data_IF_495427960910
#
_entry.id   IF_495427960910
#
_cell.length_a   1.000
_cell.length_b   1.000
_cell.length_c   1.000
_cell.angle_alpha   90.00
_cell.angle_beta   90.00
_cell.angle_gamma   90.00
#
_symmetry.space_group_name_H-M   'P 1'
#
loop_
_entity.id
_entity.type
_entity.pdbx_description
1 polymer ?
#
# COMPACT_ATOMS: atom_id res chain seq x y z
N UNK A 1 0.29 -2.28 -6.14
CA UNK A 1 -0.36 -3.85 -4.97
C UNK A 1 -0.08 -5.07 -5.50
N UNK A 2 0.46 -6.42 -4.84
CA UNK A 2 0.45 -7.47 -5.13
C UNK A 2 -0.61 -8.18 -5.07
N UNK A 3 -0.70 -9.41 -6.05
CA UNK A 3 -1.68 -10.50 -5.93
C UNK A 3 -2.85 -10.34 -4.74
N UNK A 4 -1.92 -10.60 -3.64
CA UNK A 4 -2.66 -11.09 -2.37
C UNK A 4 -3.55 -10.22 -1.55
N UNK A 5 -3.46 -9.07 -1.76
CA UNK A 5 -3.43 -7.87 -1.54
C UNK A 5 -4.79 -7.49 -2.36
N UNK A 6 -4.90 -7.68 -3.35
CA UNK A 6 -5.62 -7.85 -4.52
C UNK A 6 -6.93 -8.86 -4.16
N UNK A 7 -6.58 -9.95 -3.60
CA UNK A 7 -7.77 -10.77 -3.75
C UNK A 7 -7.82 -11.28 -2.21
N UNK A 8 -7.35 -10.31 -1.23
CA UNK A 8 -8.08 -10.03 0.01
C UNK A 8 -9.30 -8.31 0.07
N UNK A 9 -9.19 -8.20 -1.02
CA UNK A 9 -10.31 -7.09 -1.19
C UNK A 9 -11.85 -8.65 -1.52
N UNK A 10 -12.77 -8.04 -1.00
CA UNK A 10 -13.88 -8.50 -1.25
C UNK A 10 -14.37 -8.12 -2.89
N UNK A 11 -15.05 -9.54 -3.86
CA UNK A 11 -14.77 -9.04 -4.95
C UNK A 11 -15.88 -7.55 -5.15
N UNK A 12 -16.79 -7.51 -4.71
CA UNK A 12 -17.41 -6.33 -5.10
C UNK A 12 -16.91 -4.83 -4.74
N UNK A 13 -15.86 -4.63 -4.48
CA UNK A 13 -14.68 -3.67 -4.46
C UNK A 13 -13.84 -3.62 -5.44
N UNK A 14 -13.92 -5.06 -6.31
CA UNK A 14 -12.50 -4.67 -7.04
C UNK A 14 -13.34 -4.14 -8.65
N UNK A 15 -12.81 -3.55 -9.08
CA UNK A 15 -11.18 -2.83 -9.17
C UNK A 15 -12.15 -1.48 -7.90
N UNK A 16 -10.69 -0.98 -7.25
CA UNK A 16 -11.00 0.33 -6.77
C UNK A 16 -11.60 0.93 -7.45
N UNK A 17 -13.00 2.31 -6.74
CA UNK A 17 -13.41 3.03 -7.92
C UNK A 17 -12.44 4.31 -8.02
N UNK A 18 -12.14 4.60 -8.86
CA UNK A 18 -12.25 5.98 -9.27
C UNK A 18 -10.21 6.21 -9.56
N UNK A 19 -9.99 4.72 -9.49
CA UNK A 19 -8.35 4.37 -9.45
C UNK A 19 -7.89 3.55 -10.71
N UNK A 20 -7.08 4.06 -11.49
CA UNK A 20 -6.28 2.73 -12.04
C UNK A 20 -5.22 2.01 -10.84
N UNK A 21 -6.33 0.08 -11.20
CA UNK A 21 -5.51 -0.94 -9.92
C UNK A 21 -4.25 -1.39 -10.82
N UNK A 22 -3.22 -1.36 -10.35
CA UNK A 22 -1.89 -2.22 -10.92
C UNK A 22 -1.95 -3.25 -10.00
N UNK A 23 -1.55 -4.53 -10.28
CA UNK A 23 -1.33 -5.47 -9.62
C UNK A 23 -0.45 -6.33 -10.37
N UNK A 24 1.11 -6.56 -9.17
CA UNK A 24 2.51 -7.17 -9.14
C UNK A 24 1.82 -8.43 -8.81
N UNK A 25 2.24 -9.62 -10.04
CA UNK A 25 2.52 -11.06 -9.93
C UNK A 25 3.17 -11.95 -10.81
N UNK A 26 3.97 -12.91 -10.43
CA UNK A 26 4.84 -13.68 -11.19
C UNK A 26 3.89 -14.97 -11.56
N UNK A 27 2.21 -14.80 -11.27
CA UNK A 27 2.09 -16.01 -11.96
C UNK A 27 1.51 -16.15 -13.04
N UNK A 28 2.31 -16.60 -13.91
CA UNK A 28 1.57 -16.97 -15.13
C UNK A 28 0.13 -17.50 -15.26
N UNK A 29 -0.52 -16.69 -16.21
CA UNK A 29 -2.12 -16.71 -16.77
C UNK A 29 -3.41 -16.01 -15.93
N UNK A 30 -2.56 -15.76 -14.55
CA UNK A 30 -3.76 -15.12 -13.67
C UNK A 30 -4.09 -14.10 -13.95
N UNK A 31 -3.52 -12.89 -15.26
CA UNK A 31 -4.20 -11.95 -15.95
C UNK A 31 -5.35 -12.35 -16.30
N UNK A 32 -5.37 -13.36 -16.99
CA UNK A 32 -7.18 -13.98 -17.91
C UNK A 32 -7.81 -14.51 -17.26
N UNK A 33 -7.75 -14.56 -15.65
CA UNK A 33 -8.83 -15.32 -14.68
C UNK A 33 -9.77 -14.03 -14.53
N UNK A 34 -10.85 -14.31 -14.12
CA UNK A 34 -12.05 -13.55 -13.94
C UNK A 34 -11.35 -13.24 -12.14
N UNK A 35 -10.59 -13.51 -11.82
CA UNK A 35 -10.24 -12.43 -10.60
C UNK A 35 -9.39 -11.63 -10.83
N UNK A 36 -8.66 -10.98 -12.03
CA UNK A 36 -7.92 -10.29 -12.32
C UNK A 36 -8.68 -8.88 -12.89
N UNK A 37 -10.24 -9.43 -13.15
CA UNK A 37 -11.06 -8.22 -14.05
C UNK A 37 -11.31 -7.10 -14.05
N UNK A 38 -10.24 -6.19 -14.37
CA UNK A 38 -10.26 -4.85 -13.95
C UNK A 38 -9.00 -3.81 -13.10
N UNK A 39 -8.28 -5.10 -13.44
CA UNK A 39 -6.72 -4.66 -12.93
C UNK A 39 -5.99 -4.63 -14.31
N UNK A 40 -4.39 -3.77 -14.35
CA UNK A 40 -3.65 -3.75 -15.03
C UNK A 40 -2.79 -4.68 -14.49
N UNK A 41 -2.57 -5.79 -14.95
CA UNK A 41 -1.53 -6.81 -14.26
C UNK A 41 0.00 -6.72 -14.77
N UNK A 42 0.94 -6.64 -13.81
CA UNK A 42 2.25 -6.90 -14.62
C UNK A 42 3.40 -7.74 -13.54
N UNK A 43 4.77 -7.89 -14.06
CA UNK A 43 5.28 -9.02 -13.49
C UNK A 43 6.11 -8.60 -12.55
N UNK A 44 6.82 -6.97 -12.17
CA UNK A 44 7.29 -6.44 -11.23
C UNK A 44 6.61 -5.21 -10.54
N UNK A 45 7.32 -4.61 -9.67
CA UNK A 45 7.22 -3.50 -9.13
C UNK A 45 7.88 -2.27 -10.27
N UNK A 46 8.72 -2.31 -10.70
CA UNK A 46 9.06 -1.26 -12.09
C UNK A 46 8.30 -1.10 -13.04
N UNK A 47 7.94 -2.46 -13.55
CA UNK A 47 6.59 -2.51 -14.55
C UNK A 47 5.52 -1.67 -14.05
N UNK A 48 4.90 -2.11 -12.78
CA UNK A 48 3.91 -1.14 -12.06
C UNK A 48 4.25 -0.01 -11.96
N UNK A 49 5.26 0.37 -11.88
CA UNK A 49 5.63 1.78 -11.97
C UNK A 49 6.03 2.72 -13.06
N UNK A 50 6.55 2.07 -14.41
CA UNK A 50 6.25 2.25 -15.63
C UNK A 50 4.56 2.31 -16.24
N UNK A 51 4.15 1.49 -15.87
CA UNK A 51 2.59 1.48 -16.43
C UNK A 51 1.83 2.72 -15.38
N UNK A 52 2.46 2.98 -14.38
CA UNK A 52 1.49 3.98 -13.65
C UNK A 52 1.86 5.29 -14.45
N UNK A 53 2.52 5.97 -15.28
CA UNK A 53 3.07 6.68 -15.81
C UNK A 53 2.06 6.96 -16.76
N UNK A 54 1.35 6.24 -16.99
CA UNK A 54 0.32 6.14 -18.56
C UNK A 54 -1.06 6.24 -17.86
N UNK A 55 -1.14 6.07 -16.21
CA UNK A 55 -2.29 6.38 -15.54
C UNK A 55 -2.77 7.75 -15.37
N UNK A 56 -4.37 7.29 -15.96
CA UNK A 56 -5.05 8.85 -14.95
C UNK A 56 -4.53 9.31 -13.68
N UNK A 57 -3.75 10.31 -13.52
CA UNK A 57 -3.59 10.52 -12.16
C UNK A 57 -2.03 10.15 -11.95
N UNK A 58 -1.33 9.27 -12.82
CA UNK A 58 -0.46 8.89 -12.34
C UNK A 58 0.71 9.77 -11.37
N UNK A 59 0.37 10.81 -11.56
CA UNK A 59 1.06 11.81 -11.13
C UNK A 59 1.30 11.57 -9.34
N UNK A 60 0.41 11.17 -8.85
CA UNK A 60 0.38 10.45 -7.56
C UNK A 60 0.19 8.53 -7.39
N UNK A 61 1.10 8.06 -7.57
CA UNK A 61 1.43 6.41 -7.07
C UNK A 61 0.83 6.03 -5.84
N UNK A 62 0.06 5.38 -5.51
CA UNK A 62 -0.08 4.76 -4.24
C UNK A 62 0.25 3.63 -3.86
N UNK A 63 1.14 2.98 -2.99
CA UNK A 63 1.60 1.76 -3.04
C UNK A 63 1.03 0.90 -1.56
N UNK A 64 -0.53 0.39 -1.95
CA UNK A 64 -0.84 -0.61 -0.68
C UNK A 64 -0.50 -1.97 -0.51
N UNK A 65 0.75 -2.11 -1.07
CA UNK A 65 0.77 -3.21 0.24
C UNK A 65 0.65 -4.79 -1.05
N UNK A 66 1.25 -6.06 -0.31
CA UNK A 66 1.48 -6.07 1.00
C UNK A 66 2.72 -6.10 1.06
N UNK A 67 3.10 -6.53 2.13
CA UNK A 67 4.44 -6.63 2.80
C UNK A 67 5.58 -6.52 1.86
N UNK A 68 5.76 -7.83 1.24
CA UNK A 68 7.01 -7.54 -0.19
C UNK A 68 6.89 -6.59 -0.98
N UNK A 69 5.73 -5.92 -1.36
CA UNK A 69 5.23 -4.71 -2.47
C UNK A 69 6.05 -3.58 -1.49
N UNK A 70 5.47 -3.62 0.15
CA UNK A 70 6.47 -2.80 0.60
C UNK A 70 7.36 -2.05 0.65
N UNK A 71 8.16 -3.15 0.75
CA UNK A 71 9.28 -3.75 1.13
C UNK A 71 10.25 -3.56 -0.27
N UNK A 72 10.20 -3.91 -1.38
CA UNK A 72 10.55 -3.09 -2.36
C UNK A 72 10.64 -1.87 -2.75
N UNK A 73 9.59 -0.92 -2.07
CA UNK A 73 8.95 0.55 -2.38
C UNK A 73 9.76 1.27 -1.83
N UNK A 74 10.44 0.89 -0.33
CA UNK A 74 11.16 1.84 0.83
C UNK A 74 11.87 2.51 -0.02
N UNK A 75 12.90 2.25 -0.44
CA UNK A 75 14.11 3.37 -1.29
C UNK A 75 13.44 4.02 -2.34
N UNK A 76 12.30 4.04 -2.80
CA UNK A 76 12.17 5.19 -3.76
C UNK A 76 10.52 5.88 -3.66
N UNK A 77 9.49 5.30 -1.98
CA UNK A 77 8.41 6.28 -1.82
C UNK A 77 9.06 7.55 -1.16
N UNK A 78 8.24 8.72 -1.16
CA UNK A 78 9.05 9.85 -0.79
C UNK A 78 8.12 9.84 0.47
N UNK A 79 6.70 9.57 0.75
CA UNK A 79 6.13 9.70 2.11
C UNK A 79 5.23 8.27 2.41
N UNK A 80 5.20 7.71 3.29
CA UNK A 80 4.44 6.75 4.18
C UNK A 80 3.05 7.11 5.13
N UNK A 81 2.25 6.86 4.56
CA UNK A 81 0.84 7.38 5.96
C UNK A 81 0.71 5.95 6.17
N UNK A 82 0.79 6.01 7.83
CA UNK A 82 1.02 4.77 8.44
C UNK A 82 -0.56 5.19 9.53
N UNK A 83 -1.26 4.18 9.44
CA UNK A 83 -2.41 4.17 10.49
C UNK A 83 -1.66 2.90 11.86
N UNK A 84 -1.64 3.76 12.87
CA UNK A 84 -1.05 2.51 14.13
C UNK A 84 -2.27 2.85 14.78
N UNK A 85 -2.31 1.53 15.20
CA UNK A 85 -3.49 0.92 16.14
C UNK A 85 -2.96 0.53 16.52
N UNK A 86 -3.11 0.66 18.63
CA UNK A 86 -2.86 0.36 19.58
C UNK A 86 -4.08 -0.77 20.09
N UNK A 87 -3.04 -1.81 19.52
CA UNK A 87 -2.93 -3.35 19.64
C UNK A 87 -2.68 -4.36 19.68
N UNK A 88 -2.54 -5.47 20.46
CA UNK A 88 -1.36 -6.21 20.83
C UNK A 88 -2.25 -7.60 20.40
N UNK A 89 -1.19 -8.08 19.05
CA UNK A 89 -2.65 -8.87 17.86
C UNK A 89 -1.26 -9.78 17.09
N UNK A 90 -1.73 -11.39 17.13
CA UNK A 90 -0.41 -11.96 16.46
C UNK A 90 -0.73 -11.81 15.18
N UNK A 91 0.45 -12.10 14.54
CA UNK A 91 0.50 -11.88 12.67
C UNK A 91 1.96 -12.29 12.30
N UNK A 92 1.67 -12.82 11.27
CA UNK A 92 2.80 -13.64 10.39
C UNK A 92 3.33 -12.68 9.48
N UNK A 93 2.98 -11.38 8.97
CA UNK A 93 3.32 -10.75 7.96
C UNK A 93 3.85 -9.32 8.85
N UNK A 94 4.69 -8.61 8.92
CA UNK A 94 5.13 -7.62 8.94
C UNK A 94 5.37 -6.10 8.18
N UNK A 95 5.25 -5.13 8.32
CA UNK A 95 5.30 -4.00 7.61
C UNK A 95 6.46 -3.90 8.00
N UNK A 96 7.32 -3.31 6.70
CA UNK A 96 8.84 -2.95 6.42
C UNK A 96 9.40 -2.21 7.67
N UNK A 97 10.57 -2.53 7.79
CA UNK A 97 11.08 -1.13 8.99
C UNK A 97 11.52 0.10 8.73
N UNK A 98 10.87 1.31 9.13
CA UNK A 98 11.63 2.69 8.34
C UNK A 98 13.31 2.51 8.95
N UNK A 99 13.65 2.62 8.10
CA UNK A 99 15.24 3.31 7.96
C UNK A 99 15.86 4.54 8.59
N UNK A 100 16.77 4.70 8.65
CA UNK A 100 17.48 6.21 8.82
C UNK A 100 16.99 6.82 7.80
N UNK A 101 16.75 6.56 6.73
CA UNK A 101 16.11 7.89 5.71
C UNK A 101 14.69 8.42 5.78
N UNK A 102 14.40 7.71 6.76
CA UNK A 102 12.91 8.38 7.19
C UNK A 102 12.26 8.57 8.31
N UNK A 103 11.99 9.82 8.54
CA UNK A 103 11.58 10.99 9.13
C UNK A 103 10.05 10.92 9.61
N UNK A 104 9.93 10.59 11.07
CA UNK A 104 8.40 10.80 11.42
C UNK A 104 8.05 12.47 10.86
N UNK A 105 7.03 13.12 10.28
CA UNK A 105 6.95 14.09 9.86
C UNK A 105 5.87 14.89 11.09
N UNK A 106 4.61 14.18 11.29
CA UNK A 106 3.01 14.57 12.09
C UNK A 106 2.93 13.08 12.37
N UNK A 107 1.80 13.61 13.32
CA UNK A 107 0.78 12.19 13.80
C UNK A 107 -0.67 13.15 13.88
N UNK A 108 -1.49 12.39 13.60
CA UNK A 108 -2.96 12.90 13.87
C UNK A 108 -3.78 12.08 14.90
N UNK A 109 -3.85 12.29 16.10
CA UNK A 109 -3.92 13.53 16.59
C UNK A 109 -2.15 14.16 16.58
N UNK A 110 -1.88 14.95 17.29
CA UNK A 110 -0.61 15.50 17.31
C UNK A 110 -0.21 14.62 18.72
N UNK A 111 -1.07 14.21 19.89
CA UNK A 111 -0.66 13.68 20.98
C UNK A 111 -1.66 12.57 21.27
N UNK A 112 -1.80 11.73 22.02
CA UNK A 112 -2.85 10.44 22.17
C UNK A 112 -3.18 9.67 20.52
N UNK A 113 -4.35 9.41 21.26
CA UNK A 113 -5.12 8.57 20.29
C UNK A 113 -6.62 8.60 19.71
N UNK A 114 -6.47 8.75 18.33
CA UNK A 114 -8.41 8.35 18.44
C UNK A 114 -8.95 7.14 18.88
N UNK A 115 -10.38 7.22 18.79
CA UNK A 115 -11.07 6.01 18.62
C UNK A 115 -11.88 5.91 18.06
N UNK A 116 -11.86 4.65 17.12
CA UNK A 116 -13.04 4.13 16.38
C UNK A 116 -14.12 3.73 16.97
N UNK A 117 -15.30 3.40 16.29
CA UNK A 117 -16.33 3.11 16.62
C UNK A 117 -16.37 1.57 17.28
N UNK A 118 -15.55 1.02 17.28
CA UNK A 118 -15.48 -0.80 17.88
C UNK A 118 -14.67 0.00 19.31
N UNK A 119 -14.01 0.78 19.47
CA UNK A 119 -12.98 1.28 20.79
C UNK A 119 -11.91 0.89 20.56
N UNK A 120 -11.53 0.25 19.46
CA UNK A 120 -9.99 0.26 18.56
C UNK A 120 -9.08 2.24 18.79
N UNK A 121 -8.26 2.01 19.60
CA UNK A 121 -7.26 3.47 19.67
C UNK A 121 -6.20 3.41 18.54
N UNK A 122 -6.01 4.52 17.54
CA UNK A 122 -5.70 4.67 16.65
C UNK A 122 -4.89 5.83 16.58
N UNK A 123 -3.92 6.10 16.00
CA UNK A 123 -3.15 7.32 14.80
C UNK A 123 -2.79 7.02 14.00
N UNK A 124 -2.85 8.21 13.13
CA UNK A 124 -2.12 8.59 11.49
C UNK A 124 -0.97 8.73 11.67
N UNK A 125 0.38 8.52 11.54
CA UNK A 125 1.63 8.82 11.03
C UNK A 125 1.76 9.23 10.04
N UNK A 126 2.61 10.60 9.52
CA UNK A 126 2.66 10.63 8.54
C UNK A 126 4.77 10.35 8.77
N UNK A 127 5.11 9.61 7.91
CA UNK A 127 6.41 9.47 7.55
C UNK A 127 7.20 10.29 6.22
N UNK A 128 7.83 10.86 6.15
CA UNK A 128 8.69 11.68 4.78
C UNK A 128 10.19 10.82 4.70
N UNK A 129 10.11 10.36 3.40
CA UNK A 129 12.25 10.06 3.41
C UNK A 129 12.61 11.11 3.08
N UNK A 130 13.73 11.15 3.07
CA UNK A 130 14.69 12.52 3.38
C UNK A 130 15.61 12.20 2.32
N UNK A 131 15.51 13.02 1.14
CA UNK A 131 16.59 13.10 -0.46
C UNK A 131 17.96 13.08 0.23
N UNK A 132 18.80 12.30 0.10
CA UNK A 132 20.22 12.75 -0.41
C UNK A 132 20.99 13.90 -0.93
#
# INVERSE_FOLDING_TARGET
>A
MGRKTWESFPAKYRPLPGRTNIVVTRQHGWADTPDARGAVVVSSLDAALLESQFAPGGQNVWIIGGGEIYRQSMDIANVAVVTVIDSDTDGDTFAPEFGDAWNLESTEPADGWLTSKNGTNYRIATWRRTED
#
